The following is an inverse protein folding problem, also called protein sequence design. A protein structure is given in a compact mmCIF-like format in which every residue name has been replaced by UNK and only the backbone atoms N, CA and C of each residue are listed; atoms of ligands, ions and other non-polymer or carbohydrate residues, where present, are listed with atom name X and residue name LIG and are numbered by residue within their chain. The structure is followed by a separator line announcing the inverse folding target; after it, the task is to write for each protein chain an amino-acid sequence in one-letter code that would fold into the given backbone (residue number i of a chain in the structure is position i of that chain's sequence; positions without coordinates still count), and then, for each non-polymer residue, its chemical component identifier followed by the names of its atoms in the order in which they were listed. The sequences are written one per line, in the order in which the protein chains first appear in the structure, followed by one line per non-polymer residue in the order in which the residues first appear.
data_IF_241594861927
#
_entry.id   IF_241594861927
#
_cell.length_a   1.000
_cell.length_b   1.000
_cell.length_c   1.000
_cell.angle_alpha   90.00
_cell.angle_beta   90.00
_cell.angle_gamma   90.00
#
_symmetry.space_group_name_H-M   'P 1'
#
loop_
_entity.id
_entity.type
_entity.pdbx_description
1 polymer ?
#
# COMPACT_ATOMS: atom_id res chain seq x y z
N UNK A 1 -17.72 -8.31 -8.26
CA UNK A 1 -17.81 -7.89 -9.34
C UNK A 1 -19.75 -8.11 -9.83
N UNK A 2 -19.68 -6.47 -9.97
CA UNK A 2 -21.25 -6.33 -10.84
C UNK A 2 -21.28 -5.76 -12.41
N UNK A 3 -22.34 -5.43 -13.17
CA UNK A 3 -22.02 -5.11 -14.38
C UNK A 3 -23.11 -3.95 -14.04
N UNK A 4 -22.48 -2.60 -14.76
CA UNK A 4 -23.40 -1.65 -14.69
C UNK A 4 -24.18 -1.31 -16.12
N UNK A 5 -25.12 -1.83 -16.39
CA UNK A 5 -26.36 -1.73 -17.31
C UNK A 5 -26.31 -0.58 -18.22
N UNK A 6 -26.07 0.41 -17.80
CA UNK A 6 -26.25 1.84 -18.14
C UNK A 6 -24.95 2.05 -18.95
N UNK A 7 -24.23 2.12 -18.15
CA UNK A 7 -22.36 2.26 -18.64
C UNK A 7 -21.88 1.10 -19.54
N UNK A 8 -22.79 0.08 -19.19
CA UNK A 8 -22.31 -1.60 -20.15
C UNK A 8 -20.94 -2.05 -20.09
N UNK A 9 -20.28 -1.89 -18.97
CA UNK A 9 -19.15 -2.60 -18.20
C UNK A 9 -19.22 -2.72 -16.46
N UNK A 10 -18.04 -4.04 -16.51
CA UNK A 10 -17.91 -4.12 -15.20
C UNK A 10 -17.40 -3.19 -14.43
N UNK A 11 -17.91 -3.45 -13.01
CA UNK A 11 -17.28 -2.55 -12.04
C UNK A 11 -17.91 -3.63 -10.53
N UNK A 12 -16.93 -2.68 -9.65
CA UNK A 12 -16.44 -3.30 -8.07
C UNK A 12 -17.63 -2.80 -7.19
N UNK A 13 -18.47 -3.19 -6.51
CA UNK A 13 -19.07 -2.58 -5.57
C UNK A 13 -18.19 -2.91 -4.38
N UNK A 14 -18.19 -1.43 -3.61
CA UNK A 14 -18.25 -1.58 -1.82
C UNK A 14 -19.14 -1.28 -1.56
N UNK A 15 -20.08 -1.99 -0.71
CA UNK A 15 -21.14 -1.75 0.07
C UNK A 15 -20.62 -1.90 1.86
N UNK A 16 -20.76 -0.34 2.47
CA UNK A 16 -20.65 -0.12 3.54
C UNK A 16 -21.26 -0.86 4.64
N UNK A 17 -20.76 -0.84 5.71
CA UNK A 17 -21.39 -1.18 7.02
C UNK A 17 -22.77 0.08 6.85
N UNK A 18 -23.95 0.11 7.76
CA UNK A 18 -24.63 1.39 7.83
C UNK A 18 -24.72 2.05 9.05
N UNK A 19 -23.56 1.76 9.73
CA UNK A 19 -23.30 2.43 11.05
C UNK A 19 -22.60 4.06 10.23
N UNK A 20 -22.11 4.91 11.63
CA UNK A 20 -21.96 5.84 10.85
C UNK A 20 -20.21 5.67 10.33
N UNK A 21 -19.32 4.47 10.89
CA UNK A 21 -18.87 4.57 10.34
C UNK A 21 -18.28 4.20 8.86
N UNK A 22 -19.37 3.64 7.96
CA UNK A 22 -20.00 3.16 7.00
C UNK A 22 -19.78 4.58 5.92
N UNK A 23 -19.53 5.82 6.25
CA UNK A 23 -19.59 7.03 5.75
C UNK A 23 -18.33 7.44 5.71
N UNK A 24 -17.61 6.91 6.63
CA UNK A 24 -15.78 7.64 6.70
C UNK A 24 -14.93 7.92 5.39
N UNK A 25 -15.34 6.51 4.85
CA UNK A 25 -15.07 6.73 3.60
C UNK A 25 -15.07 7.37 2.17
N UNK A 26 -16.44 7.29 2.01
CA UNK A 26 -17.00 8.36 1.44
C UNK A 26 -16.77 9.62 1.52
N UNK A 27 -16.67 9.89 2.79
CA UNK A 27 -16.73 11.54 3.37
C UNK A 27 -14.86 11.76 3.19
N UNK A 28 -14.06 10.82 2.92
CA UNK A 28 -12.67 11.05 3.23
C UNK A 28 -12.17 10.68 1.34
N UNK A 29 -13.03 10.34 0.49
CA UNK A 29 -13.07 10.32 -1.35
C UNK A 29 -13.56 11.60 -1.81
N UNK A 30 -14.71 12.27 -1.03
CA UNK A 30 -15.69 13.44 -1.46
C UNK A 30 -14.05 14.69 -0.95
N UNK A 31 -13.55 14.64 -0.10
CA UNK A 31 -12.68 15.43 0.37
C UNK A 31 -11.32 15.53 -0.71
N UNK A 32 -10.98 14.06 -1.11
CA UNK A 32 -9.77 13.85 -1.59
C UNK A 32 -10.06 14.63 -3.27
N UNK A 33 -11.40 14.20 -3.67
CA UNK A 33 -11.66 14.40 -5.30
C UNK A 33 -12.07 16.19 -4.69
N UNK A 34 -12.21 16.60 -4.07
CA UNK A 34 -11.85 18.33 -3.87
C UNK A 34 -10.73 19.45 -3.43
N UNK A 35 -9.88 18.07 -3.43
CA UNK A 35 -8.62 19.08 -2.94
C UNK A 35 -7.15 18.45 -3.84
N UNK A 36 -7.25 17.71 -4.19
CA UNK A 36 -6.27 16.86 -4.66
C UNK A 36 -6.45 16.71 -6.95
N UNK A 37 -5.86 17.94 -7.34
CA UNK A 37 -5.69 18.11 -8.79
C UNK A 37 -5.63 17.19 -9.87
N UNK A 38 -4.98 16.38 -9.43
CA UNK A 38 -5.49 14.98 -10.52
C UNK A 38 -5.24 13.54 -9.61
N UNK A 39 -6.32 13.01 -9.74
CA UNK A 39 -6.94 11.65 -8.86
C UNK A 39 -6.73 10.13 -10.35
N UNK A 40 -5.73 10.68 -10.82
CA UNK A 40 -6.19 9.88 -12.34
C UNK A 40 -5.61 8.01 -11.67
N UNK A 41 -4.30 8.58 -11.07
CA UNK A 41 -3.76 7.19 -9.81
C UNK A 41 -4.03 7.13 -8.44
N UNK A 42 -5.30 7.69 -8.55
CA UNK A 42 -6.06 7.33 -7.19
C UNK A 42 -7.55 6.36 -7.34
N UNK A 43 -7.19 5.20 -6.81
CA UNK A 43 -8.41 4.85 -6.69
C UNK A 43 -9.56 5.10 -5.81
N UNK A 44 -10.55 5.90 -6.44
CA UNK A 44 -11.99 6.79 -6.28
C UNK A 44 -13.06 5.94 -6.45
N UNK A 45 -13.95 5.92 -6.06
CA UNK A 45 -15.51 5.83 -6.37
C UNK A 45 -15.59 6.64 -7.74
N UNK A 46 -16.59 6.29 -8.24
CA UNK A 46 -16.98 6.83 -9.63
C UNK A 46 -18.37 6.86 -9.68
N UNK A 47 -19.09 6.34 -8.87
CA UNK A 47 -20.69 6.64 -8.58
C UNK A 47 -20.87 6.09 -6.96
N UNK A 48 -21.82 6.68 -6.34
CA UNK A 48 -22.63 6.22 -5.42
C UNK A 48 -24.28 6.07 -5.31
N UNK A 49 -24.42 5.02 -4.48
CA UNK A 49 -26.26 5.31 -4.14
C UNK A 49 -26.47 4.38 -2.83
N UNK A 50 -27.30 4.59 -2.31
CA UNK A 50 -27.89 3.88 -0.79
C UNK A 50 -28.47 3.08 -1.33
N UNK A 51 -28.44 1.79 -0.63
CA UNK A 51 -28.89 0.48 -0.71
C UNK A 51 -29.40 0.06 0.53
N UNK A 52 -31.22 0.00 0.82
CA UNK A 52 -32.01 -0.13 2.08
C UNK A 52 -31.24 -1.33 2.73
N UNK A 53 -30.69 -1.38 3.83
CA UNK A 53 -30.67 -2.34 5.09
C UNK A 53 -31.29 -2.92 5.44
N UNK A 54 -31.49 -3.57 6.86
CA UNK A 54 -32.66 -3.45 7.73
C UNK A 54 -32.58 -3.01 8.70
N UNK A 55 -34.13 -3.18 9.07
CA UNK A 55 -35.00 -1.57 9.92
C UNK A 55 -34.52 -0.60 9.23
N UNK A 56 -34.75 -0.15 7.88
CA UNK A 56 -34.54 0.96 7.01
C UNK A 56 -32.96 1.62 7.34
N UNK A 57 -32.19 0.99 8.04
CA UNK A 57 -30.61 2.07 7.83
C UNK A 57 -30.11 1.60 6.52
N UNK A 58 -29.97 2.84 5.42
CA UNK A 58 -29.65 2.06 4.75
C UNK A 58 -27.79 2.64 4.54
N UNK A 59 -27.18 1.12 3.89
CA UNK A 59 -26.08 1.29 3.46
C UNK A 59 -25.24 2.08 2.05
N UNK A 60 -24.14 2.78 2.30
CA UNK A 60 -23.55 3.34 1.47
C UNK A 60 -23.09 2.19 0.50
N UNK A 61 -23.20 1.90 -0.74
CA UNK A 61 -22.56 1.83 -1.41
C UNK A 61 -21.87 2.55 -2.73
N UNK A 62 -20.24 2.14 -2.79
CA UNK A 62 -19.14 2.95 -3.47
C UNK A 62 -19.17 2.38 -4.65
N UNK A 63 -18.97 2.49 -6.22
CA UNK A 63 -18.98 2.39 -7.08
C UNK A 63 -17.81 2.00 -8.07
N UNK A 64 -16.67 1.31 -8.06
CA UNK A 64 -15.39 1.60 -8.47
C UNK A 64 -14.84 0.85 -9.70
N UNK A 65 -14.18 1.02 -10.75
CA UNK A 65 -13.67 0.69 -11.48
C UNK A 65 -13.09 -0.84 -11.41
N UNK A 66 -12.99 -2.04 -11.93
CA UNK A 66 -12.43 -2.92 -11.46
C UNK A 66 -11.18 -2.84 -11.90
N UNK A 67 -10.68 -3.29 -10.41
CA UNK A 67 -8.99 -3.16 -10.67
C UNK A 67 -8.45 -4.33 -9.80
N UNK A 68 -6.80 -4.46 -9.94
CA UNK A 68 -5.67 -5.93 -9.14
C UNK A 68 -5.30 -6.72 -10.34
N UNK A 69 -4.90 -7.40 -10.03
CA UNK A 69 -4.55 -8.01 -8.28
C UNK A 69 -3.74 -7.15 -8.07
N UNK A 70 -3.39 -6.87 -6.53
CA UNK A 70 -2.94 -5.82 -5.49
C UNK A 70 -1.40 -6.28 -5.47
N UNK A 71 -0.60 -5.00 -5.21
CA UNK A 71 1.08 -5.39 -5.58
C UNK A 71 1.33 -6.64 -4.25
N UNK A 72 0.54 -6.23 -2.78
CA UNK A 72 1.43 -7.59 -2.40
C UNK A 72 0.75 -9.33 -2.85
N UNK A 73 0.12 -9.49 -3.42
CA UNK A 73 -0.21 -10.59 -3.85
C UNK A 73 0.77 -11.11 -5.13
N UNK A 74 0.60 -9.97 -6.35
CA UNK A 74 1.03 -10.10 -7.47
C UNK A 74 2.55 -10.02 -7.39
N UNK A 75 3.56 -9.09 -6.96
CA UNK A 75 4.44 -8.10 -7.21
C UNK A 75 5.47 -9.34 -7.08
N UNK A 76 5.52 -10.62 -6.38
CA UNK A 76 6.71 -11.52 -6.67
C UNK A 76 6.95 -12.32 -8.17
N UNK A 77 6.05 -12.20 -8.93
CA UNK A 77 6.09 -12.36 -10.25
C UNK A 77 5.96 -11.79 -11.51
N UNK A 78 6.41 -10.61 -11.02
CA UNK A 78 6.40 -9.22 -11.89
C UNK A 78 8.31 -9.45 -12.50
N UNK A 79 8.05 -8.56 -13.34
CA UNK A 79 9.59 -8.21 -13.96
C UNK A 79 9.99 -7.03 -12.88
N UNK A 80 11.67 -6.64 -13.37
CA UNK A 80 11.75 -5.72 -12.50
C UNK A 80 11.33 -3.84 -13.45
N UNK A 81 10.96 -4.40 -14.61
CA UNK A 81 10.42 -2.94 -15.13
C UNK A 81 9.45 -2.28 -14.21
N UNK A 82 8.65 -3.50 -14.11
CA UNK A 82 6.89 -3.78 -13.64
C UNK A 82 7.33 -3.32 -12.20
N UNK A 83 8.09 -3.53 -11.54
CA UNK A 83 8.23 -2.91 -10.29
C UNK A 83 8.53 -1.69 -10.08
N UNK A 84 9.71 -0.98 -10.97
CA UNK A 84 10.42 0.10 -10.79
C UNK A 84 9.16 0.88 -11.26
N UNK A 85 8.60 0.66 -12.35
CA UNK A 85 7.58 1.72 -12.75
C UNK A 85 6.13 1.52 -11.77
N UNK A 86 5.99 0.51 -11.24
CA UNK A 86 4.86 0.85 -9.68
C UNK A 86 5.18 1.04 -8.59
N UNK A 87 6.85 1.56 -8.48
CA UNK A 87 7.39 2.21 -7.40
C UNK A 87 7.18 3.64 -7.73
N UNK A 88 7.63 3.81 -9.02
CA UNK A 88 7.42 5.52 -9.89
C UNK A 88 6.18 6.07 -9.35
N UNK A 89 5.05 5.22 -10.14
CA UNK A 89 3.51 5.51 -10.21
C UNK A 89 3.53 6.17 -8.89
N UNK A 90 3.73 4.85 -7.80
CA UNK A 90 2.96 4.87 -6.71
C UNK A 90 3.29 6.25 -6.09
N UNK A 91 5.06 6.67 -5.93
CA UNK A 91 5.34 7.83 -5.23
C UNK A 91 4.90 9.36 -5.89
N UNK A 92 4.31 9.23 -7.90
CA UNK A 92 3.94 9.73 -7.91
C UNK A 92 2.30 10.05 -7.68
N UNK A 93 1.20 9.15 -7.26
CA UNK A 93 0.28 9.17 -6.53
C UNK A 93 0.44 9.38 -5.35
N UNK A 94 1.44 9.32 -4.00
CA UNK A 94 1.54 9.94 -3.05
C UNK A 94 1.48 11.13 -3.14
N UNK A 95 2.52 12.01 -3.79
CA UNK A 95 2.99 13.36 -3.92
C UNK A 95 1.63 13.64 -4.47
N UNK A 96 0.70 13.54 -4.94
CA UNK A 96 -0.75 14.15 -6.00
C UNK A 96 -1.36 14.30 -4.55
N UNK A 97 -1.46 13.30 -3.06
CA UNK A 97 -2.24 13.07 -2.56
C UNK A 97 -2.01 14.04 -1.00
N UNK A 98 -0.20 14.42 -1.14
CA UNK A 98 0.21 14.96 0.01
C UNK A 98 -0.05 16.57 -0.61
N UNK A 99 0.20 17.23 -1.79
CA UNK A 99 -0.38 18.25 -2.26
C UNK A 99 -1.20 18.56 -2.26
N UNK A 100 -2.49 17.61 -2.27
CA UNK A 100 -3.88 17.99 -1.99
C UNK A 100 -4.14 18.10 -0.28
N UNK A 101 -2.50 18.32 0.84
CA UNK A 101 -2.98 18.41 2.07
C UNK A 101 -4.03 17.11 2.86
N UNK A 102 -3.56 15.74 2.03
CA UNK A 102 -3.71 14.47 2.49
C UNK A 102 -3.03 13.70 3.43
N UNK A 103 -3.22 12.92 4.14
CA UNK A 103 -2.41 11.70 4.90
C UNK A 103 -3.21 10.08 4.54
N UNK A 104 -2.77 9.45 3.97
CA UNK A 104 -3.25 8.38 4.04
C UNK A 104 -3.41 7.39 4.92
N UNK A 105 -2.31 7.31 5.46
CA UNK A 105 -2.38 6.42 6.94
C UNK A 105 -2.08 5.21 6.94
N UNK A 106 -2.56 4.44 6.29
CA UNK A 106 -2.87 3.00 5.86
C UNK A 106 -2.15 2.43 4.72
N UNK A 107 -0.89 3.40 3.99
CA UNK A 107 -0.53 2.81 3.14
C UNK A 107 0.55 2.14 2.94
N UNK A 108 -0.13 0.70 2.42
CA UNK A 108 0.33 -0.74 2.26
C UNK A 108 0.39 -1.42 0.63
N UNK A 109 1.33 -2.28 0.51
CA UNK A 109 1.24 -3.11 -0.74
C UNK A 109 -0.11 -3.81 -1.19
N UNK A 110 -1.09 -3.96 -0.17
CA UNK A 110 -2.70 -4.52 -0.54
C UNK A 110 -3.16 -3.24 -1.04
N UNK A 111 -3.44 -2.26 -0.58
CA UNK A 111 -3.90 -1.35 -1.67
C UNK A 111 -3.32 -0.20 -2.54
N UNK A 112 -2.69 -1.03 -3.32
CA UNK A 112 -1.99 -0.13 -4.31
C UNK A 112 -2.56 -1.84 -5.41
N UNK A 113 -3.25 -1.25 -6.55
CA UNK A 113 -3.50 -2.45 -7.28
C UNK A 113 -3.37 -1.85 -8.88
N UNK A 114 -3.09 -2.85 -9.33
CA UNK A 114 -3.01 -2.38 -11.24
C UNK A 114 -4.47 -2.61 -11.86
N UNK A 115 -4.09 -2.21 -13.15
CA UNK A 115 -5.07 -2.08 -13.67
C UNK A 115 -5.74 -3.83 -14.45
N UNK A 116 -7.20 -3.80 -14.81
CA UNK A 116 -7.37 -4.96 -15.44
C UNK A 116 -7.62 -4.31 -17.02
N UNK A 117 -7.52 -5.18 -17.98
CA UNK A 117 -8.21 -4.61 -19.18
C UNK A 117 -9.59 -5.20 -19.34
N UNK A 118 -10.49 -4.37 -19.91
CA UNK A 118 -11.94 -4.21 -20.26
C UNK A 118 -12.45 -5.79 -20.68
N UNK A 119 -13.34 -6.72 -20.08
CA UNK A 119 -14.19 -7.84 -20.47
C UNK A 119 -14.78 -7.09 -22.07
N UNK A 120 -14.96 -7.43 -23.20
CA UNK A 120 -15.55 -7.46 -24.34
C UNK A 120 -17.32 -7.49 -23.90
N UNK A 121 -18.09 -6.42 -24.02
CA UNK A 121 -19.30 -6.48 -23.82
C UNK A 121 -20.20 -7.61 -24.27
N UNK A 122 -21.34 -8.02 -22.71
CA UNK A 122 -21.61 -8.94 -23.00
C UNK A 122 -20.99 -10.35 -22.34
N UNK A 123 -19.22 -10.24 -22.24
CA UNK A 123 -18.89 -11.51 -22.12
C UNK A 123 -19.29 -12.12 -20.67
N UNK A 124 -19.85 -13.45 -20.67
CA UNK A 124 -20.54 -14.42 -20.12
C UNK A 124 -19.77 -14.78 -18.98
N UNK A 125 -20.70 -15.46 -17.74
CA UNK A 125 -19.53 -15.53 -16.16
C UNK A 125 -18.71 -16.84 -16.68
N UNK A 126 -18.53 -17.44 -17.40
CA UNK A 126 -17.63 -18.68 -17.63
C UNK A 126 -16.17 -17.98 -18.05
N UNK A 127 -16.45 -17.26 -19.31
CA UNK A 127 -15.41 -16.32 -19.80
C UNK A 127 -14.38 -15.67 -18.47
N UNK A 128 -15.61 -14.92 -17.42
CA UNK A 128 -14.82 -13.86 -16.97
C UNK A 128 -13.93 -14.93 -15.87
N UNK A 129 -14.50 -16.11 -15.49
CA UNK A 129 -14.07 -17.44 -14.38
C UNK A 129 -12.64 -17.77 -14.85
N UNK A 130 -13.03 -18.35 -16.50
CA UNK A 130 -11.64 -18.57 -16.67
C UNK A 130 -10.22 -17.37 -17.41
N UNK A 131 -10.71 -16.09 -17.04
CA UNK A 131 -9.95 -14.74 -16.87
C UNK A 131 -9.56 -14.33 -15.04
N UNK A 132 -10.28 -14.30 -14.41
CA UNK A 132 -10.19 -13.73 -13.04
C UNK A 132 -9.89 -14.67 -12.19
N UNK A 133 -10.14 -16.01 -12.55
CA UNK A 133 -10.39 -17.34 -11.48
C UNK A 133 -12.09 -17.20 -11.12
N UNK A 134 -11.85 -18.46 -10.72
CA UNK A 134 -13.40 -18.77 -10.10
C UNK A 134 -12.88 -18.00 -8.33
N UNK A 135 -14.20 -17.61 -7.66
CA UNK A 135 -14.21 -17.73 -6.51
C UNK A 135 -14.16 -18.56 -5.51
N UNK A 136 -12.80 -18.31 -4.94
CA UNK A 136 -12.90 -19.49 -3.73
C UNK A 136 -13.19 -19.22 -2.26
N UNK A 137 -14.18 -19.32 -1.84
CA UNK A 137 -14.67 -19.45 -0.61
C UNK A 137 -14.70 -19.97 0.84
N UNK A 138 -14.38 -19.62 1.32
CA UNK A 138 -15.01 -20.34 3.06
C UNK A 138 -16.13 -19.60 3.83
N UNK A 139 -16.62 -20.53 4.48
CA UNK A 139 -17.63 -20.20 5.65
C UNK A 139 -17.30 -19.25 6.89
N UNK A 140 -18.03 -18.14 6.97
CA UNK A 140 -17.35 -17.44 8.53
C UNK A 140 -17.56 -18.03 9.59
N UNK A 141 -16.69 -18.31 10.54
CA UNK A 141 -17.27 -18.64 11.72
C UNK A 141 -18.73 -17.65 12.43
N UNK A 142 -19.36 -19.18 12.69
CA UNK A 142 -20.64 -18.73 12.80
C UNK A 142 -20.79 -18.34 14.92
N UNK A 143 -19.84 -17.91 15.01
CA UNK A 143 -19.47 -17.64 16.45
C UNK A 143 -20.12 -16.05 16.71
N UNK A 144 -20.06 -15.80 15.73
CA UNK A 144 -21.24 -14.19 15.59
C UNK A 144 -22.07 -14.24 15.34
N UNK A 145 -23.48 -13.78 16.36
CA UNK A 145 -24.44 -14.12 15.42
C UNK A 145 -25.18 -12.60 14.07
N UNK A 146 -24.90 -13.33 13.20
CA UNK A 146 -25.26 -12.71 12.10
C UNK A 146 -26.58 -12.98 11.70
N UNK A 147 -27.15 -11.84 11.19
CA UNK A 147 -28.55 -11.89 10.71
C UNK A 147 -28.89 -13.06 9.09
N UNK A 148 -27.39 -13.06 8.96
CA UNK A 148 -27.13 -14.13 7.55
C UNK A 148 -25.84 -14.71 7.07
N UNK A 149 -26.46 -15.93 7.27
CA UNK A 149 -24.37 -16.53 6.62
C UNK A 149 -23.53 -15.88 5.72
N UNK A 150 -22.58 -15.52 5.85
CA UNK A 150 -21.95 -15.06 5.15
C UNK A 150 -20.21 -16.20 4.95
N UNK A 151 -19.84 -15.71 3.64
CA UNK A 151 -18.56 -16.18 3.21
C UNK A 151 -17.27 -15.14 3.31
N UNK A 152 -15.92 -15.37 3.38
CA UNK A 152 -14.77 -14.87 3.30
C UNK A 152 -14.67 -15.59 2.08
N UNK A 153 -13.98 -14.50 0.66
CA UNK A 153 -13.49 -14.96 -1.03
C UNK A 153 -12.57 -14.66 -1.06
N UNK A 154 -11.60 -15.17 -1.36
CA UNK A 154 -10.32 -14.91 -1.42
C UNK A 154 -9.85 -13.98 -2.92
N UNK A 155 -8.70 -13.74 -2.84
CA UNK A 155 -8.28 -12.25 -3.32
C UNK A 155 -8.64 -13.39 -4.84
N UNK A 156 -8.57 -12.39 -5.97
CA UNK A 156 -8.91 -12.77 -7.41
C UNK A 156 -7.39 -13.51 -7.77
N UNK A 157 -6.97 -13.83 -8.96
CA UNK A 157 -6.17 -14.63 -9.47
C UNK A 157 -5.81 -14.48 -10.78
N UNK A 158 -6.27 -13.30 -11.87
CA UNK A 158 -6.73 -12.69 -12.89
C UNK A 158 -5.16 -13.26 -13.66
N UNK A 159 -5.36 -13.49 -14.75
CA UNK A 159 -4.30 -14.71 -16.36
C UNK A 159 -3.67 -12.66 -16.71
N UNK A 160 -2.16 -12.99 -16.80
CA UNK A 160 -1.33 -11.92 -16.78
C UNK A 160 -1.85 -11.37 -17.81
N UNK A 161 -2.12 -12.00 -18.69
CA UNK A 161 -2.65 -11.07 -20.33
C UNK A 161 -3.26 -10.47 -19.95
N UNK A 162 -4.17 -10.62 -18.86
CA UNK A 162 -5.13 -9.17 -18.33
C UNK A 162 -4.99 -8.45 -17.54
N UNK A 163 -3.73 -8.53 -16.60
CA UNK A 163 -3.32 -7.80 -16.13
C UNK A 163 -2.72 -6.82 -16.36
N UNK A 164 -2.75 -5.30 -16.39
CA UNK A 164 -2.23 -3.85 -17.26
C UNK A 164 -1.35 -3.59 -16.33
N UNK A 165 -0.14 -3.90 -16.55
CA UNK A 165 0.94 -4.05 -15.29
C UNK A 165 1.50 -2.77 -15.28
N UNK A 166 1.50 -1.89 -16.58
CA UNK A 166 1.84 -0.44 -16.62
C UNK A 166 0.84 0.39 -15.82
N UNK A 167 0.04 0.06 -15.21
CA UNK A 167 -0.59 1.09 -14.68
C UNK A 167 -0.86 0.94 -13.38
N UNK A 168 -0.89 1.52 -11.98
CA UNK A 168 -1.36 1.05 -11.10
C UNK A 168 -2.27 2.49 -10.75
N UNK A 169 -3.20 1.76 -9.17
CA UNK A 169 -3.92 3.09 -8.88
C UNK A 169 -3.66 2.34 -6.94
N UNK A 170 -3.28 4.04 -6.38
CA UNK A 170 -3.66 4.01 -4.93
C UNK A 170 -5.06 3.82 -4.34
N UNK A 171 -5.41 2.95 -3.58
CA UNK A 171 -6.83 3.00 -2.94
C UNK A 171 -7.18 2.81 -1.05
N UNK A 172 -7.66 3.01 -0.95
CA UNK A 172 -8.05 2.62 0.62
C UNK A 172 -8.32 4.05 1.67
N UNK A 173 -9.04 4.97 1.16
CA UNK A 173 -8.90 6.13 1.97
C UNK A 173 -9.55 6.40 3.14
N UNK A 174 -9.98 4.96 3.70
CA UNK A 174 -10.79 4.63 5.00
C UNK A 174 -10.39 5.66 6.31
N UNK A 175 -8.84 5.81 5.89
CA UNK A 175 -8.26 6.26 7.55
C UNK A 175 -7.75 7.42 6.99
N UNK A 176 -7.76 7.66 5.84
CA UNK A 176 -6.95 9.09 5.10
C UNK A 176 -7.91 10.41 6.18
N UNK A 177 -6.90 11.39 6.15
CA UNK A 177 -7.06 12.90 6.80
C UNK A 177 -6.50 13.94 6.27
N UNK A 178 -6.91 15.26 6.59
CA UNK A 178 -6.67 16.36 6.60
C UNK A 178 -5.32 16.89 7.25
N UNK A 179 -4.07 17.01 6.39
CA UNK A 179 -2.83 17.41 7.19
C UNK A 179 -3.07 18.89 7.98
N UNK A 180 -2.38 18.99 9.36
CA UNK A 180 -2.51 19.80 10.17
C UNK A 180 -3.40 19.54 11.12
N UNK A 181 -4.26 18.66 11.43
CA UNK A 181 -4.92 17.94 12.18
C UNK A 181 -4.23 17.45 13.53
N UNK A 182 -4.13 17.21 14.85
CA UNK A 182 -3.37 17.31 15.85
C UNK A 182 -3.43 15.83 16.15
N UNK A 183 -3.54 15.15 15.31
CA UNK A 183 -3.52 13.27 15.16
C UNK A 183 -1.66 13.07 14.06
N UNK A 184 -0.72 12.87 14.76
CA UNK A 184 -0.27 11.90 14.30
C UNK A 184 -1.14 10.49 13.46
N UNK A 185 -0.65 10.35 12.11
CA UNK A 185 0.49 10.43 11.25
C UNK A 185 0.36 11.91 10.39
N UNK A 186 1.43 12.04 10.06
CA UNK A 186 1.37 13.25 8.98
C UNK A 186 2.05 12.44 7.84
N UNK A 187 2.48 13.27 6.84
CA UNK A 187 3.03 12.86 5.34
C UNK A 187 4.25 12.51 5.17
N UNK A 188 4.82 12.40 6.91
CA UNK A 188 6.70 11.66 6.63
C UNK A 188 5.96 10.16 7.19
N UNK A 189 5.19 9.70 7.70
CA UNK A 189 4.03 8.49 8.25
C UNK A 189 3.83 7.54 6.75
N UNK A 190 3.44 8.28 5.91
CA UNK A 190 3.25 7.59 4.60
C UNK A 190 4.78 7.62 3.62
N UNK A 191 5.33 8.48 3.78
CA UNK A 191 6.61 8.35 3.43
C UNK A 191 7.06 7.06 3.90
N UNK A 192 7.22 6.86 4.98
CA UNK A 192 7.86 5.78 6.06
C UNK A 192 7.40 3.62 5.05
N UNK A 193 6.10 3.90 4.95
CA UNK A 193 5.08 3.02 4.39
C UNK A 193 5.51 3.26 3.09
N UNK A 194 6.00 3.66 2.53
CA UNK A 194 6.20 4.24 0.63
C UNK A 194 7.75 3.60 0.75
N UNK A 195 8.67 3.66 1.80
CA UNK A 195 10.10 3.40 1.43
C UNK A 195 9.96 1.92 2.11
N UNK A 196 9.15 1.02 3.02
CA UNK A 196 8.89 -0.12 3.17
C UNK A 196 8.21 -0.72 1.81
N UNK A 197 7.23 0.19 0.93
CA UNK A 197 6.54 -1.11 -0.18
C UNK A 197 8.34 -0.53 -1.28
N UNK A 198 8.73 0.54 -1.30
CA UNK A 198 9.82 0.47 -2.42
C UNK A 198 10.90 -0.55 -2.39
N UNK A 199 11.25 -0.58 -0.68
CA UNK A 199 12.31 -1.76 -0.51
C UNK A 199 11.57 -3.22 -0.70
N UNK A 200 10.17 -3.61 -0.88
CA UNK A 200 9.60 -4.83 -0.75
C UNK A 200 9.56 -4.37 -2.64
N UNK A 201 9.12 -4.16 -3.17
CA UNK A 201 9.51 -3.93 -4.59
C UNK A 201 10.64 -4.14 -5.10
N UNK A 202 11.78 -3.65 -4.64
CA UNK A 202 13.48 -3.90 -4.98
C UNK A 202 13.51 -5.55 -4.22
N UNK A 203 13.31 -5.79 -2.91
CA UNK A 203 14.51 -7.05 -2.80
C UNK A 203 13.06 -8.36 -3.12
N UNK A 204 11.80 -8.14 -3.28
CA UNK A 204 11.01 -9.53 -3.51
C UNK A 204 10.46 -9.89 -1.97
N UNK A 205 10.90 -9.06 -1.06
CA UNK A 205 10.63 -9.75 -0.18
C UNK A 205 10.33 -8.20 1.45
N UNK A 206 9.52 -8.44 2.15
CA UNK A 206 9.57 -6.82 2.97
C UNK A 206 11.00 -6.75 3.96
N UNK A 207 11.02 -5.53 3.78
CA UNK A 207 12.38 -5.32 4.59
C UNK A 207 12.31 -5.69 6.13
N UNK A 208 11.06 -5.23 6.55
CA UNK A 208 11.08 -5.39 8.01
C UNK A 208 10.01 -6.54 8.17
N UNK A 209 10.27 -8.12 7.64
CA UNK A 209 9.94 -9.08 8.29
C UNK A 209 10.67 -10.02 8.82
N UNK A 210 9.46 -11.07 9.52
CA UNK A 210 10.14 -12.03 10.37
C UNK A 210 10.69 -13.52 9.71
N UNK A 211 10.50 -13.07 8.18
CA UNK A 211 10.60 -14.74 7.48
C UNK A 211 12.24 -15.15 7.65
N UNK A 212 13.62 -14.60 7.65
CA UNK A 212 14.36 -15.09 7.37
C UNK A 212 15.60 -15.16 8.49
N UNK A 213 15.23 -14.74 9.87
CA UNK A 213 16.40 -15.06 10.68
C UNK A 213 15.91 -15.42 12.07
N UNK A 214 14.60 -16.10 11.95
CA UNK A 214 14.34 -16.59 13.58
C UNK A 214 13.88 -16.31 14.83
N UNK A 215 13.47 -14.99 14.53
CA UNK A 215 13.70 -14.35 16.10
C UNK A 215 11.69 -14.03 15.80
N UNK A 216 11.31 -14.58 17.36
CA UNK A 216 9.88 -14.16 17.76
C UNK A 216 10.25 -12.65 18.16
N UNK A 217 10.56 -11.40 17.30
CA UNK A 217 10.20 -10.02 17.72
C UNK A 217 9.50 -10.08 18.34
N UNK A 218 9.21 -9.31 19.64
CA UNK A 218 8.79 -9.13 20.65
C UNK A 218 7.78 -7.68 20.28
N UNK A 219 9.00 -6.68 19.79
CA UNK A 219 8.98 -5.29 19.37
C UNK A 219 9.14 -5.14 17.52
N UNK A 220 8.44 -4.33 16.84
CA UNK A 220 8.86 -4.01 15.91
C UNK A 220 9.93 -3.08 15.63
N UNK A 221 10.24 -1.96 16.93
CA UNK A 221 11.52 -0.81 17.12
C UNK A 221 12.68 -1.75 17.26
N UNK A 222 12.61 -3.29 17.45
CA UNK A 222 14.27 -3.78 17.62
C UNK A 222 14.41 -4.07 16.68
N UNK A 223 13.36 -4.26 15.73
CA UNK A 223 13.95 -5.10 14.52
C UNK A 223 14.00 -3.30 13.29
N UNK A 224 14.01 -2.33 13.76
CA UNK A 224 14.14 -1.05 13.14
C UNK A 224 15.71 -0.82 13.91
N UNK A 225 16.12 -0.99 15.02
CA UNK A 225 17.40 -0.42 15.21
C UNK A 225 18.15 -1.78 14.86
N UNK A 226 17.94 -2.69 14.55
CA UNK A 226 19.17 -4.02 14.14
C UNK A 226 19.70 -3.78 12.48
N UNK A 227 18.26 -3.18 11.82
CA UNK A 227 18.20 -2.75 10.19
C UNK A 227 19.07 -1.57 10.20
N UNK A 228 19.11 -0.60 11.00
CA UNK A 228 18.89 1.10 10.96
C UNK A 228 20.10 1.35 11.94
N UNK A 229 20.05 0.79 12.69
CA UNK A 229 20.65 1.60 13.66
C UNK A 229 20.19 2.10 14.92
N UNK A 230 20.37 2.93 15.81
CA UNK A 230 20.05 2.95 17.21
C UNK A 230 18.58 4.30 16.65
N UNK A 231 17.70 4.12 17.55
CA UNK A 231 16.69 5.59 17.54
C UNK A 231 17.15 6.56 18.09
N UNK A 232 16.69 7.80 17.63
CA UNK A 232 16.90 9.16 18.11
C UNK A 232 16.63 9.09 19.86
N UNK A 233 18.27 9.77 20.06
CA UNK A 233 18.07 9.65 21.30
C UNK A 233 16.67 10.36 22.44
N UNK A 234 16.49 12.05 21.40
CA UNK A 234 15.64 12.60 21.81
C UNK A 234 14.08 11.82 21.88
N UNK A 235 14.02 10.57 21.18
CA UNK A 235 12.78 9.63 21.78
C UNK A 235 12.89 8.97 22.82
N UNK A 236 13.83 8.61 24.07
CA UNK A 236 13.80 8.39 24.70
C UNK A 236 12.69 8.35 25.63
N UNK A 237 12.30 7.05 26.26
CA UNK A 237 10.83 7.40 27.38
C UNK A 237 9.64 7.71 26.55
N UNK A 238 9.72 8.10 25.11
CA UNK A 238 8.21 8.64 24.37
C UNK A 238 7.78 7.31 23.97
N UNK A 239 8.12 6.11 24.23
CA UNK A 239 7.41 4.70 23.62
C UNK A 239 5.82 4.23 24.25
N UNK A 240 5.00 4.40 23.52
CA UNK A 240 3.39 4.42 24.08
C UNK A 240 3.38 2.93 23.67
N UNK A 241 3.85 2.24 23.06
CA UNK A 241 3.38 0.97 22.70
C UNK A 241 3.43 -0.58 23.79
N UNK A 242 2.62 -1.24 23.27
CA UNK A 242 2.76 -2.50 24.37
C UNK A 242 3.86 -2.81 24.50
N UNK A 243 4.12 -3.25 25.88
CA UNK A 243 4.96 -3.79 26.68
C UNK A 243 6.16 -2.90 26.72
N UNK A 244 7.27 -3.54 27.72
CA UNK A 244 8.66 -2.50 28.47
C UNK A 244 9.21 -2.36 26.91
N UNK A 245 10.08 -0.99 26.96
CA UNK A 245 10.63 -0.35 25.89
C UNK A 245 12.02 -0.88 26.37
N UNK A 246 13.04 -1.60 25.30
CA UNK A 246 14.19 -1.76 25.54
C UNK A 246 14.95 -0.52 25.53
N UNK A 247 15.49 0.07 26.44
CA UNK A 247 16.93 1.20 26.59
C UNK A 247 17.76 1.30 25.87
N UNK A 248 18.18 -0.16 25.43
CA UNK A 248 19.37 -0.36 24.32
C UNK A 248 18.50 0.18 23.00
N UNK A 249 18.17 0.66 22.80
CA UNK A 249 17.44 0.88 21.54
C UNK A 249 17.88 2.45 21.47
N UNK A 250 18.41 3.30 22.29
CA UNK A 250 18.65 4.74 21.67
C UNK A 250 20.26 4.92 22.26
N UNK A 251 21.06 3.84 22.69
CA UNK A 251 22.35 3.89 22.69
C UNK A 251 22.84 4.20 21.07
N UNK A 252 23.54 5.43 21.39
CA UNK A 252 23.70 6.20 19.99
C UNK A 252 25.22 5.15 19.41
N UNK A 253 25.59 4.41 20.54
CA UNK A 253 27.20 3.95 19.96
C UNK A 253 26.52 2.77 18.74
N UNK A 254 25.77 1.98 18.48
CA UNK A 254 25.35 1.26 18.38
C UNK A 254 25.27 1.14 16.91
N UNK A 255 25.34 0.29 16.19
CA UNK A 255 25.79 0.35 14.51
C UNK A 255 24.46 -0.88 14.37
N UNK A 256 23.92 -0.87 12.56
CA UNK A 256 23.35 -2.17 12.12
C UNK A 256 23.86 -3.26 12.42
N UNK A 257 22.95 -4.21 12.30
CA UNK A 257 23.45 -5.95 13.06
C UNK A 257 24.14 -6.22 11.31
N UNK A 258 25.68 -7.10 11.66
CA UNK A 258 26.20 -6.41 9.99
C UNK A 258 25.08 -7.83 9.42
N UNK A 259 24.14 -8.37 9.63
CA UNK A 259 23.62 -9.56 8.56
C UNK A 259 22.11 -8.86 8.61
N UNK A 260 21.97 -8.30 9.23
CA UNK A 260 20.62 -7.04 9.31
C UNK A 260 20.61 -6.46 8.40
N UNK A 261 21.74 -5.14 8.60
CA UNK A 261 21.76 -3.94 7.77
C UNK A 261 21.35 -3.81 6.25
N UNK A 262 21.18 -2.80 6.55
CA UNK A 262 20.36 -2.28 5.04
C UNK A 262 21.21 -2.81 3.75
N UNK A 263 22.95 -2.96 3.99
CA UNK A 263 23.62 -3.48 2.97
C UNK A 263 23.39 -4.90 2.70
N UNK A 264 23.30 -5.24 4.32
CA UNK A 264 22.79 -6.66 3.60
C UNK A 264 21.73 -7.49 3.06
N UNK A 265 21.03 -6.32 3.64
CA UNK A 265 19.67 -6.93 2.71
C UNK A 265 19.22 -6.63 1.09
N UNK A 266 20.08 -5.33 0.99
CA UNK A 266 19.94 -4.87 -0.29
C UNK A 266 20.71 -6.00 -1.35
N UNK A 267 22.26 -6.29 -1.08
CA UNK A 267 23.30 -7.43 -1.72
C UNK A 267 22.49 -9.01 -1.45
N UNK A 268 21.40 -9.09 -1.15
CA UNK A 268 21.13 -10.30 -0.49
C UNK A 268 18.71 -9.98 -1.50
N UNK A 269 18.95 -9.25 -2.24
CA UNK A 269 17.71 -9.18 -3.00
C UNK A 269 17.85 -10.21 -3.91
N UNK A 270 16.70 -10.92 -4.16
CA UNK A 270 16.22 -12.28 -5.58
C UNK A 270 16.29 -12.27 -6.73
N UNK A 271 16.98 -10.55 -6.98
CA UNK A 271 16.96 -10.48 -8.51
C UNK A 271 18.58 -9.88 -8.36
N UNK A 272 19.35 -10.59 -9.24
CA UNK A 272 21.19 -10.72 -9.53
C UNK A 272 20.86 -8.95 -10.22
N UNK A 273 21.19 -8.01 -9.55
CA UNK A 273 21.83 -6.73 -9.89
C UNK A 273 23.37 -5.96 -9.67
N UNK A 274 23.48 -5.06 -10.47
CA UNK A 274 24.82 -4.52 -10.37
C UNK A 274 25.26 -3.63 -9.26
N UNK A 275 26.15 -4.20 -8.69
CA UNK A 275 26.83 -2.86 -7.49
C UNK A 275 26.26 -1.39 -7.87
N UNK A 276 26.11 -1.25 -9.13
CA UNK A 276 26.14 0.40 -9.07
C UNK A 276 24.27 0.66 -8.95
N UNK A 277 23.66 0.08 -9.42
CA UNK A 277 22.06 0.12 -8.80
C UNK A 277 22.15 -0.35 -6.94
N UNK A 278 22.63 -1.12 -6.39
CA UNK A 278 22.29 -1.63 -5.02
C UNK A 278 23.15 -0.44 -4.17
N UNK A 279 23.95 0.69 -5.35
CA UNK A 279 24.27 1.63 -4.37
C UNK A 279 23.32 2.85 -4.25
N UNK A 280 22.39 3.04 -5.72
CA UNK A 280 21.61 3.82 -5.47
C UNK A 280 20.65 3.36 -5.09
N UNK A 281 20.14 2.44 -4.47
CA UNK A 281 19.60 1.96 -3.83
C UNK A 281 19.26 2.30 -2.43
N UNK A 282 20.91 1.55 -1.91
CA UNK A 282 21.02 2.29 -0.68
C UNK A 282 21.02 3.53 -0.52
N UNK A 283 21.11 4.39 -1.39
CA UNK A 283 20.81 5.93 -1.15
C UNK A 283 19.85 6.49 -0.68
N UNK A 284 19.05 5.79 -1.58
CA UNK A 284 17.28 6.14 -1.50
C UNK A 284 16.76 5.47 -0.09
N UNK A 285 17.07 4.71 0.14
CA UNK A 285 16.60 3.80 1.61
C UNK A 285 17.67 4.58 2.73
N UNK A 286 18.84 4.95 2.66
CA UNK A 286 18.87 5.96 3.89
C UNK A 286 18.79 7.46 4.10
N UNK A 287 17.83 7.78 2.85
CA UNK A 287 17.35 9.12 3.04
C UNK A 287 15.94 8.38 3.72
N UNK A 288 15.29 7.88 3.05
CA UNK A 288 13.87 7.19 3.03
C UNK A 288 13.48 7.30 4.63
N UNK A 289 14.45 6.55 5.08
CA UNK A 289 14.25 5.47 6.13
C UNK A 289 15.09 6.62 7.61
N UNK A 290 15.22 8.08 7.45
CA UNK A 290 15.28 8.99 8.68
C UNK A 290 14.55 8.89 9.23
N UNK A 291 14.85 8.33 10.74
CA UNK A 291 14.18 8.13 12.10
C UNK A 291 13.44 9.54 11.73
N UNK A 292 13.98 10.46 12.27
CA UNK A 292 13.56 11.98 12.56
C UNK A 292 12.51 12.75 11.32
N UNK A 293 10.84 12.70 11.46
CA UNK A 293 10.26 12.71 10.49
C UNK A 293 10.46 14.34 9.39
N UNK A 294 10.88 15.11 9.91
CA UNK A 294 11.65 16.20 9.70
C UNK A 294 12.64 16.58 8.76
N UNK A 295 13.19 15.21 8.72
CA UNK A 295 14.76 14.76 7.71
C UNK A 295 14.59 13.81 6.83
N UNK A 296 13.06 12.94 6.83
CA UNK A 296 12.78 12.31 5.71
C UNK A 296 12.37 12.79 4.28
N UNK A 297 12.35 12.75 3.31
CA UNK A 297 12.29 13.07 1.93
C UNK A 297 10.81 12.89 1.87
N UNK A 298 10.09 14.42 1.82
CA UNK A 298 8.54 13.97 0.94
C UNK A 298 8.59 13.57 -0.37
N UNK A 299 7.29 13.30 -0.83
CA UNK A 299 7.21 12.10 -1.81
C UNK A 299 7.60 13.02 -3.48
N UNK A 300 7.87 14.41 -3.16
CA UNK A 300 8.53 15.66 -4.49
C UNK A 300 9.67 15.79 -4.20
N UNK A 301 10.47 15.34 -3.16
CA UNK A 301 11.81 15.62 -3.12
C UNK A 301 12.66 14.26 -3.67
N UNK A 302 11.57 13.00 -2.90
CA UNK A 302 12.40 11.85 -3.33
C UNK A 302 11.65 11.78 -5.37
N UNK A 303 10.93 12.24 -5.63
CA UNK A 303 10.83 11.91 -7.41
C UNK A 303 12.05 12.78 -7.83
N UNK A 304 12.53 13.97 -7.32
CA UNK A 304 13.37 14.35 -7.48
C UNK A 304 15.19 14.32 -7.23
N UNK A 305 14.98 13.28 -6.80
CA UNK A 305 16.51 12.66 -6.17
C UNK A 305 17.24 12.08 -6.86
N UNK A 306 18.38 12.59 -7.05
CA UNK A 306 18.87 11.82 -8.62
C UNK A 306 19.37 10.38 -8.03
N UNK A 307 19.40 9.87 -7.45
CA UNK A 307 19.72 8.69 -6.99
C UNK A 307 18.42 8.10 -7.62
N UNK A 308 17.05 8.37 -7.05
CA UNK A 308 15.72 7.81 -7.51
C UNK A 308 15.86 8.07 -9.03
N UNK A 309 16.13 9.17 -9.72
CA UNK A 309 16.06 9.47 -10.65
C UNK A 309 16.70 8.60 -12.04
N UNK A 310 17.85 8.28 -11.02
CA UNK A 310 19.19 7.80 -12.03
C UNK A 310 18.66 6.00 -11.87
N UNK A 311 17.75 5.57 -11.18
CA UNK A 311 17.75 4.34 -10.99
C UNK A 311 16.10 3.97 -11.72
N UNK A 312 15.61 4.73 -12.10
CA UNK A 312 14.01 4.87 -12.71
C UNK A 312 14.90 4.75 -14.79
N UNK A 313 15.43 5.74 -14.78
CA UNK A 313 16.11 5.85 -15.98
C UNK A 313 17.13 4.61 -16.68
N UNK A 314 17.59 3.49 -15.71
CA UNK A 314 17.81 2.22 -15.94
C UNK A 314 16.97 1.62 -16.73
N UNK A 315 15.60 1.97 -15.99
CA UNK A 315 14.81 0.78 -16.78
C UNK A 315 13.94 1.84 -17.74
N UNK A 316 14.15 2.86 -18.06
CA UNK A 316 13.02 3.90 -19.26
C UNK A 316 11.88 3.64 -18.29
N UNK A 317 11.82 4.05 -17.09
CA UNK A 317 10.34 4.51 -16.43
C UNK A 317 10.37 5.92 -15.49
#
# INVERSE_FOLDING_TARGET
MAYDMHKGKDVALKIMTADPGGEREFLRQNEIISCVPDTSRLFIYQDTFLLPGAARNPHRVLVFPLKGPNLRDYTRETSTIVRRSAAKQLLQALKALHDGGMVHRDLNSANVMFGLSSFETGADLTTKYQILGRPQKIELPRDQETWKDGELVAPMTPKDSFVVQDTITLGDFGLAIRSGTEINPTFASDMWSYMCIFAELYLKWPLFGPGFFGGGFRFVAELFVRVLGPLPLSWKGSYDGDGEPDESWYDQSKIPEPKMSLESRVTQSRDTVEPAEQQLVLSILRRGFSYLPEERLSAGELLEDASFKALMDRYGV
#
